data_IF_346479418607
#
_entry.id   IF_346479418607
#
_cell.length_a   1.000
_cell.length_b   1.000
_cell.length_c   1.000
_cell.angle_alpha   90.00
_cell.angle_beta   90.00
_cell.angle_gamma   90.00
#
_symmetry.space_group_name_H-M   'P 1'
#
loop_
_entity.id
_entity.type
_entity.pdbx_description
1 polymer ?
#
# COMPACT_ATOMS: atom_id res chain seq x y z
N UNK A 1 14.85 14.37 -0.83
CA UNK A 1 15.40 13.56 -1.69
C UNK A 1 14.00 12.53 -2.43
N UNK A 2 14.11 12.86 -3.50
CA UNK A 2 13.28 12.23 -4.78
C UNK A 2 13.36 10.72 -4.32
N UNK A 3 13.07 9.32 -4.28
CA UNK A 3 13.01 8.13 -3.88
C UNK A 3 12.91 7.42 -4.96
N UNK A 4 12.32 8.37 -5.91
CA UNK A 4 12.79 7.93 -7.58
C UNK A 4 13.88 7.86 -8.35
N UNK A 5 14.41 6.75 -7.74
CA UNK A 5 15.87 6.28 -8.36
C UNK A 5 15.94 6.97 -9.37
N UNK A 6 15.09 6.24 -10.53
CA UNK A 6 14.60 6.47 -12.17
C UNK A 6 15.20 7.77 -12.41
N UNK A 7 15.12 8.77 -11.74
CA UNK A 7 15.65 10.11 -12.18
C UNK A 7 16.98 10.32 -12.07
N UNK A 8 17.20 9.36 -11.81
CA UNK A 8 19.38 9.46 -11.27
C UNK A 8 20.04 9.07 -12.98
N UNK A 9 18.81 7.88 -13.82
CA UNK A 9 19.22 7.20 -14.61
C UNK A 9 19.53 8.24 -15.88
N UNK A 10 18.87 9.19 -15.76
CA UNK A 10 18.34 10.13 -16.85
C UNK A 10 17.04 10.20 -17.49
N UNK A 11 16.56 10.83 -18.50
CA UNK A 11 15.44 11.28 -18.95
C UNK A 11 14.60 9.35 -19.51
N UNK A 12 13.83 8.60 -18.92
CA UNK A 12 13.40 8.16 -19.38
C UNK A 12 12.06 8.47 -20.23
N UNK A 13 11.94 7.64 -21.22
CA UNK A 13 10.73 8.06 -22.36
C UNK A 13 9.64 7.06 -21.68
N UNK A 14 8.12 7.65 -22.01
CA UNK A 14 7.00 7.23 -20.73
C UNK A 14 6.69 6.34 -21.40
N UNK A 15 7.09 5.88 -22.27
CA UNK A 15 6.32 4.34 -22.61
C UNK A 15 7.18 3.23 -21.76
N UNK A 16 8.53 3.48 -21.39
CA UNK A 16 9.32 2.96 -20.42
C UNK A 16 8.92 3.22 -18.99
N UNK A 17 8.47 4.30 -18.37
CA UNK A 17 7.96 4.39 -17.06
C UNK A 17 6.45 3.32 -17.27
N UNK A 18 6.11 3.73 -18.14
CA UNK A 18 4.30 2.53 -18.27
C UNK A 18 4.88 1.11 -18.38
N UNK A 19 5.45 0.62 -18.92
CA UNK A 19 5.97 -0.77 -19.03
C UNK A 19 6.73 -1.20 -17.45
N UNK A 20 7.02 -0.12 -17.09
CA UNK A 20 7.57 -0.91 -15.49
C UNK A 20 6.70 -0.99 -14.56
N UNK A 21 5.48 0.75 -14.58
CA UNK A 21 4.64 0.37 -13.59
C UNK A 21 3.12 -0.37 -13.41
N UNK A 22 3.24 -0.87 -12.50
CA UNK A 22 2.16 -1.98 -11.47
C UNK A 22 1.34 -0.95 -10.65
N UNK A 23 1.09 0.42 -10.81
CA UNK A 23 0.31 1.12 -10.04
C UNK A 23 -0.85 1.02 -10.67
N UNK A 24 -1.62 0.61 -11.70
CA UNK A 24 -2.72 0.10 -12.37
C UNK A 24 -3.40 -0.71 -11.77
N UNK A 25 -2.60 -1.81 -11.32
CA UNK A 25 -2.76 -2.92 -10.70
C UNK A 25 -2.92 -3.15 -9.44
N UNK A 26 -1.91 -2.19 -8.20
CA UNK A 26 -1.98 -2.06 -7.32
C UNK A 26 -3.19 -1.53 -6.56
N UNK A 27 -4.07 -1.27 -7.33
CA UNK A 27 -5.29 -0.08 -6.90
C UNK A 27 -5.74 -1.41 -5.73
N UNK A 28 -5.92 -2.62 -6.10
CA UNK A 28 -6.74 -3.37 -5.10
C UNK A 28 -6.02 -4.35 -4.06
N UNK A 29 -4.27 -3.61 -4.20
CA UNK A 29 -3.66 -3.62 -2.82
C UNK A 29 -3.38 -2.55 -1.94
N UNK A 30 -3.71 -1.31 -2.46
CA UNK A 30 -3.42 -0.16 -1.59
C UNK A 30 -3.83 -0.49 -0.14
N UNK A 31 -5.10 -1.06 0.22
CA UNK A 31 -5.32 -1.52 1.55
C UNK A 31 -4.68 -1.57 2.53
N UNK A 32 -3.96 -3.40 1.52
CA UNK A 32 -2.86 -3.91 2.65
C UNK A 32 -1.61 -3.53 2.20
N UNK A 33 -1.64 -2.73 1.56
CA UNK A 33 0.01 -1.67 1.40
C UNK A 33 0.01 -0.92 2.61
N UNK A 34 -1.28 -0.36 2.71
CA UNK A 34 -0.86 0.73 3.72
C UNK A 34 -1.30 0.38 5.28
N UNK A 35 -1.51 -1.09 5.27
CA UNK A 35 -1.71 -2.08 6.28
C UNK A 35 -0.29 -2.14 6.60
N UNK A 36 0.19 -2.71 5.61
CA UNK A 36 2.04 -2.88 5.78
C UNK A 36 2.88 -2.07 6.39
N UNK A 37 2.72 -0.63 5.57
CA UNK A 37 3.17 0.28 6.22
C UNK A 37 3.05 0.56 7.31
N UNK A 38 1.75 0.68 7.83
CA UNK A 38 1.38 0.74 9.24
C UNK A 38 2.47 0.30 10.23
N UNK A 39 2.62 -1.57 9.72
CA UNK A 39 3.02 -2.09 10.66
C UNK A 39 4.64 -2.18 10.82
N UNK A 40 4.85 -1.79 9.58
CA UNK A 40 6.40 -1.34 9.44
C UNK A 40 6.39 0.04 10.46
N UNK A 41 6.12 1.10 10.24
CA UNK A 41 6.27 2.45 10.94
C UNK A 41 6.22 2.42 12.56
N UNK A 42 4.93 0.92 13.41
CA UNK A 42 4.61 0.60 14.51
C UNK A 42 6.43 -0.20 14.76
N UNK A 43 6.69 -0.91 14.33
CA UNK A 43 7.96 -1.92 14.22
C UNK A 43 9.24 -1.00 14.71
N UNK A 44 9.54 0.14 13.89
CA UNK A 44 10.38 1.16 13.65
C UNK A 44 10.24 2.19 15.13
N UNK A 45 8.87 2.26 15.50
CA UNK A 45 8.83 3.31 16.99
C UNK A 45 8.78 2.49 18.00
N UNK A 46 8.54 1.13 17.80
CA UNK A 46 8.85 0.20 19.17
C UNK A 46 10.40 -0.04 19.03
N UNK A 47 11.13 -0.30 18.22
CA UNK A 47 12.77 -0.32 18.26
C UNK A 47 13.34 0.98 18.50
N UNK A 48 12.11 2.07 18.45
CA UNK A 48 13.58 3.65 18.72
C UNK A 48 14.12 3.72 17.35
N UNK A 49 13.73 3.57 16.43
CA UNK A 49 14.75 3.73 15.08
C UNK A 49 13.92 5.18 14.77
N UNK A 50 12.55 5.18 14.42
CA UNK A 50 12.13 6.72 14.29
C UNK A 50 11.72 7.62 15.51
N UNK A 51 12.04 8.55 15.84
CA UNK A 51 11.32 9.11 16.67
C UNK A 51 9.76 9.31 16.96
N UNK A 52 9.15 9.11 18.67
CA UNK A 52 7.59 9.09 18.50
C UNK A 52 6.77 10.02 17.68
N UNK A 53 7.30 11.40 17.85
CA UNK A 53 6.78 12.72 16.76
C UNK A 53 6.17 12.25 15.50
N UNK A 54 7.44 11.87 14.98
CA UNK A 54 7.74 11.39 13.18
C UNK A 54 6.89 10.06 13.21
N UNK A 55 6.99 9.36 13.96
CA UNK A 55 6.06 7.66 13.81
C UNK A 55 4.31 8.07 13.74
N UNK A 56 4.22 9.44 14.90
CA UNK A 56 2.99 9.30 15.03
C UNK A 56 2.14 10.02 13.83
N UNK A 57 2.83 11.15 13.36
CA UNK A 57 2.70 12.08 11.94
C UNK A 57 2.35 10.92 10.74
N UNK A 58 3.27 9.93 10.64
CA UNK A 58 3.37 8.96 9.78
C UNK A 58 2.16 8.35 9.45
N UNK A 59 1.99 7.45 10.68
CA UNK A 59 0.87 6.74 10.87
C UNK A 59 -0.79 7.49 11.09
N UNK A 60 -0.24 8.87 11.41
CA UNK A 60 -1.60 9.48 11.03
C UNK A 60 -2.27 9.88 9.43
N UNK A 61 -1.44 10.37 8.78
CA UNK A 61 -1.49 10.00 7.32
C UNK A 61 -1.70 8.94 6.94
N UNK A 62 -1.29 7.40 6.79
CA UNK A 62 -1.36 6.09 6.58
C UNK A 62 -2.92 5.92 6.89
N UNK A 63 -3.60 6.57 8.32
CA UNK A 63 -5.29 6.21 8.58
C UNK A 63 -5.86 7.09 7.81
N UNK A 64 -5.70 8.48 7.49
CA UNK A 64 -6.43 8.92 6.65
C UNK A 64 -6.36 8.01 4.96
N UNK A 65 -5.35 7.57 4.66
CA UNK A 65 -5.56 6.73 3.33
C UNK A 65 -6.71 5.77 3.42
N UNK A 66 -6.46 4.87 4.24
CA UNK A 66 -6.94 4.27 4.87
C UNK A 66 -8.49 4.22 5.08
N UNK A 67 -8.80 5.23 5.49
CA UNK A 67 -10.49 5.77 5.84
C UNK A 67 -10.52 6.38 4.28
N UNK A 68 -9.86 6.81 3.63
CA UNK A 68 -10.36 6.86 2.04
C UNK A 68 -10.35 5.66 1.52
N UNK A 69 -10.28 4.48 1.98
CA UNK A 69 -9.91 3.17 1.10
C UNK A 69 -8.76 3.88 -0.67
N UNK A 70 -7.77 4.60 0.06
CA UNK A 70 -7.02 4.63 -0.88
C UNK A 70 -7.51 5.88 -1.54
N UNK A 71 -8.52 6.33 -2.07
CA UNK A 71 -8.94 7.70 -2.64
C UNK A 71 -8.63 8.88 -2.62
N UNK A 72 -7.92 9.06 -1.14
CA UNK A 72 -6.79 10.44 -1.15
C UNK A 72 -5.87 10.32 -1.89
N UNK A 73 -5.32 9.03 -1.94
CA UNK A 73 -3.40 8.74 -2.48
C UNK A 73 -4.11 8.83 -4.06
N UNK A 74 -5.11 8.06 -4.33
CA UNK A 74 -5.04 8.12 -5.95
C UNK A 74 -5.36 9.58 -6.05
N UNK A 75 -6.23 10.57 -5.80
CA UNK A 75 -6.52 11.96 -6.31
C UNK A 75 -5.33 12.57 -5.98
N UNK A 76 -4.21 12.81 -5.40
CA UNK A 76 -2.74 13.70 -5.16
C UNK A 76 -2.14 12.95 -5.92
N UNK A 77 -1.78 11.66 -7.02
CA UNK A 77 -1.71 11.19 -7.68
C UNK A 77 -1.60 12.04 -8.67
N UNK A 78 -2.73 11.88 -9.63
CA UNK A 78 -3.78 12.58 -10.17
C UNK A 78 -3.35 14.12 -10.30
N UNK A 79 -3.29 14.56 -9.22
CA UNK A 79 -3.13 16.12 -9.08
C UNK A 79 -1.32 16.23 -9.26
N UNK A 80 -0.84 15.94 -8.75
CA UNK A 80 0.32 15.63 -8.92
C UNK A 80 0.97 15.43 -10.42
N UNK A 81 0.50 14.85 -11.36
CA UNK A 81 0.67 14.30 -12.98
C UNK A 81 1.68 13.46 -12.29
N UNK A 82 1.76 12.90 -11.80
CA UNK A 82 2.79 12.04 -11.33
C UNK A 82 2.93 10.57 -11.70
N UNK A 83 4.25 10.01 -12.28
CA UNK A 83 4.30 8.65 -12.66
C UNK A 83 5.13 7.39 -11.51
N UNK A 84 4.30 6.67 -11.01
CA UNK A 84 5.29 5.91 -10.16
C UNK A 84 5.16 4.22 -10.54
N UNK A 85 6.51 4.02 -10.35
CA UNK A 85 6.94 2.44 -10.57
C UNK A 85 6.03 1.62 -9.78
N UNK A 86 5.58 1.76 -8.18
CA UNK A 86 4.55 0.80 -7.86
C UNK A 86 3.57 2.12 -6.89
N UNK A 87 2.71 1.04 -6.22
CA UNK A 87 1.80 2.05 -5.33
C UNK A 87 2.51 2.00 -3.69
N UNK A 88 3.76 1.35 -3.36
CA UNK A 88 4.60 2.00 -2.25
C UNK A 88 5.44 2.99 -2.37
N UNK A 89 5.95 3.38 -4.07
CA UNK A 89 6.90 4.61 -4.15
C UNK A 89 5.76 5.82 -4.54
N UNK A 90 4.98 5.51 -4.60
CA UNK A 90 3.47 6.55 -4.77
C UNK A 90 3.47 7.16 -3.26
N UNK A 91 3.07 5.68 -2.38
CA UNK A 91 2.35 6.00 -1.07
C UNK A 91 3.64 7.12 -0.15
N UNK A 92 4.96 6.62 -0.44
CA UNK A 92 6.19 7.14 0.28
C UNK A 92 6.37 8.92 -0.29
N UNK A 93 5.95 8.92 -1.92
CA UNK A 93 5.93 10.25 -2.25
C UNK A 93 5.06 11.41 -1.59
N UNK A 94 4.03 10.78 -1.67
CA UNK A 94 2.83 10.96 -0.92
C UNK A 94 2.98 11.33 0.53
N UNK A 95 3.48 10.66 1.68
CA UNK A 95 3.90 10.85 3.14
C UNK A 95 5.37 11.55 3.18
N UNK A 96 6.03 11.85 2.31
CA UNK A 96 7.39 13.08 1.81
C UNK A 96 6.43 14.10 1.94
N UNK A 97 5.08 14.52 1.23
CA UNK A 97 4.69 15.50 0.86
C UNK A 97 4.20 16.07 1.97
N UNK A 98 3.71 15.32 2.90
CA UNK A 98 2.98 16.01 4.09
C UNK A 98 3.90 15.55 5.14
N UNK A 99 4.97 15.11 4.91
CA UNK A 99 6.09 15.65 6.46
C UNK A 99 7.02 15.19 6.50
N UNK A 100 7.63 15.57 5.45
CA UNK A 100 9.18 15.85 4.96
C UNK A 100 10.24 15.34 5.45
N UNK A 101 10.81 15.48 6.60
CA UNK A 101 12.11 14.78 7.42
C UNK A 101 11.67 12.95 8.04
N UNK A 102 10.35 13.48 8.45
CA UNK A 102 9.19 12.02 9.06
C UNK A 102 9.84 10.27 8.05
N UNK A 103 9.22 11.09 6.71
CA UNK A 103 8.76 9.78 5.61
C UNK A 103 10.08 8.91 5.75
N UNK A 104 11.56 9.75 5.80
CA UNK A 104 13.06 9.35 5.63
C UNK A 104 13.11 8.19 6.18
N UNK A 105 12.95 7.83 7.63
CA UNK A 105 12.96 6.62 8.34
C UNK A 105 12.06 5.56 7.73
N UNK A 106 11.20 5.19 7.10
CA UNK A 106 10.77 4.29 5.89
C UNK A 106 11.02 3.30 5.38
N UNK A 107 12.26 4.02 4.68
CA UNK A 107 13.09 2.93 3.90
C UNK A 107 13.99 2.33 4.65
N UNK A 108 14.13 2.11 6.52
CA UNK A 108 15.04 1.38 7.10
C UNK A 108 14.75 0.16 7.45
N UNK A 109 15.07 -0.71 7.20
CA UNK A 109 15.15 -2.17 7.36
C UNK A 109 13.87 -3.15 6.93
N UNK A 110 13.70 -2.50 5.90
CA UNK A 110 12.98 -2.96 4.58
C UNK A 110 13.41 -3.34 3.24
N UNK A 111 12.78 -4.10 2.72
CA UNK A 111 12.73 -4.57 1.22
C UNK A 111 11.47 -4.01 0.28
N UNK A 112 11.04 -3.72 -0.90
CA UNK A 112 9.88 -3.95 -1.20
C UNK A 112 9.69 -5.46 -1.34
N UNK A 113 10.49 -6.10 -1.34
CA UNK A 113 10.30 -7.99 -1.87
C UNK A 113 9.61 -8.61 -0.71
N UNK A 114 9.63 -8.06 0.85
CA UNK A 114 9.00 -8.72 2.26
C UNK A 114 7.47 -8.23 1.75
N UNK A 115 7.78 -6.88 1.64
CA UNK A 115 6.64 -5.91 1.83
C UNK A 115 5.74 -6.65 1.05
N UNK A 116 5.85 -6.75 -0.25
CA UNK A 116 4.40 -7.21 -1.58
C UNK A 116 4.36 -8.43 -0.89
N UNK A 117 5.45 -9.46 -0.89
CA UNK A 117 4.96 -10.65 -0.20
C UNK A 117 3.80 -10.97 1.20
N UNK A 118 4.14 -9.89 1.83
CA UNK A 118 3.21 -9.75 2.99
C UNK A 118 1.71 -9.11 2.53
N UNK A 119 1.69 -8.24 1.59
CA UNK A 119 0.37 -7.64 1.11
C UNK A 119 -0.06 -8.67 0.45
N UNK A 120 0.67 -9.57 -0.29
CA UNK A 120 -0.02 -10.49 -1.51
C UNK A 120 -0.61 -11.69 -0.42
N UNK A 121 -0.08 -12.19 0.72
CA UNK A 121 -0.45 -13.05 1.60
C UNK A 121 -1.93 -12.63 2.44
N UNK A 122 -2.22 -11.39 2.73
CA UNK A 122 -3.34 -10.77 3.13
C UNK A 122 -4.27 -10.62 2.71
N UNK A 123 -3.87 -10.17 1.09
CA UNK A 123 -4.98 -9.71 -0.02
C UNK A 123 -5.58 -11.44 -0.47
N UNK A 124 -5.01 -12.09 -0.51
CA UNK A 124 -5.04 -13.35 -0.80
C UNK A 124 -5.96 -14.57 0.59
N UNK A 125 -5.85 -14.18 1.73
CA UNK A 125 -6.09 -14.69 2.94
C UNK A 125 -7.80 -14.19 2.86
N UNK A 126 -7.33 -12.47 2.58
CA UNK A 126 -9.10 -12.10 2.79
C UNK A 126 -9.80 -12.51 1.32
N UNK A 127 -9.37 -12.63 0.69
CA UNK A 127 -10.36 -13.12 -1.18
C UNK A 127 -10.67 -14.87 -0.46
N UNK A 128 -9.70 -15.64 -0.07
CA UNK A 128 -10.03 -17.23 0.00
C UNK A 128 -11.46 -17.13 1.33
N UNK A 129 -11.57 -16.02 2.53
CA UNK A 129 -12.32 -16.39 3.29
C UNK A 129 -13.73 -16.10 2.37
N UNK A 130 -13.57 -15.06 1.55
CA UNK A 130 -14.45 -14.54 1.02
C UNK A 130 -15.13 -15.89 -0.07
N UNK A 131 -14.29 -16.15 -0.72
CA UNK A 131 -15.01 -17.82 -1.33
C UNK A 131 -15.30 -18.90 -0.44
N UNK A 132 -14.95 -19.04 0.35
CA UNK A 132 -15.44 -19.96 1.13
C UNK A 132 -16.43 -19.96 2.07
N UNK A 133 -16.82 -18.31 2.61
CA UNK A 133 -17.79 -17.83 2.81
C UNK A 133 -19.34 -18.22 1.88
N UNK A 134 -18.81 -17.70 0.29
CA UNK A 134 -20.05 -18.13 -0.66
C UNK A 134 -20.40 -19.32 -0.76
N UNK A 135 -18.83 -20.12 -0.89
CA UNK A 135 -19.25 -21.55 -0.83
C UNK A 135 -20.42 -21.99 -0.03
N UNK A 136 -20.17 -21.67 1.51
CA UNK A 136 -21.01 -22.14 2.57
C UNK A 136 -22.36 -21.55 2.36
N UNK A 137 -22.57 -20.08 1.90
CA UNK A 137 -23.71 -20.31 1.70
C UNK A 137 -25.01 -20.99 0.68
N UNK A 138 -23.94 -20.95 -0.43
CA UNK A 138 -24.38 -21.83 -1.92
C UNK A 138 -24.81 -23.30 -1.03
N UNK A 139 -23.50 -24.08 -0.46
CA UNK A 139 -24.22 -25.67 0.28
C UNK A 139 -25.43 -25.33 1.25
N UNK A 140 -25.63 -23.98 2.13
CA UNK A 140 -26.79 -24.16 2.83
C UNK A 140 -28.31 -24.05 1.94
N UNK A 141 -28.31 -23.34 1.08
CA UNK A 141 -29.27 -22.97 -0.20
C UNK A 141 -29.89 -24.16 -0.40
N UNK A 142 -28.97 -25.27 -1.25
CA UNK A 142 -29.29 -26.55 -1.55
C UNK A 142 -29.74 -28.00 -0.34
N UNK A 143 -28.59 -27.41 0.50
CA UNK A 143 -29.09 -28.49 2.20
C UNK A 143 -30.78 -28.02 2.30
N UNK A 144 -31.14 -26.81 2.42
CA UNK A 144 -32.46 -26.25 2.64
C UNK A 144 -33.74 -26.72 1.69
N UNK A 145 -33.10 -26.39 0.22
CA UNK A 145 -34.12 -26.95 -0.74
C UNK A 145 -34.46 -28.37 -1.20
N UNK A 146 -33.38 -29.00 -0.36
CA UNK A 146 -33.57 -30.90 -0.46
C UNK A 146 -34.30 -31.53 0.85
N UNK A 147 -34.47 -30.40 1.82
CA UNK A 147 -35.56 -30.53 2.55
C UNK A 147 -37.42 -30.55 2.89
N UNK A 148 -36.98 -29.36 1.78
CA UNK A 148 -38.72 -28.99 1.46
C UNK A 148 -38.84 -29.67 0.01
#
# INVERSE_FOLDING_TARGET
MSFRYRRYIGETKDYIEEYFSSLKDDKNLIKYITMVMIAHVKTLMKQRVIPKEHGEAILSKLMEVIRSDGELLYKWIEMNSASYEDAFEALEAYLYSVSNVSAGYMAIGRSRNDHIATVLRLYLRDNIIGILRKLLEIREIFYTKLKN
#
